data_IF_452204977010
#
_entry.id   IF_452204977010
#
_cell.length_a   1.000
_cell.length_b   1.000
_cell.length_c   1.000
_cell.angle_alpha   90.00
_cell.angle_beta   90.00
_cell.angle_gamma   90.00
#
_symmetry.space_group_name_H-M   'P 1'
#
loop_
_entity.id
_entity.type
_entity.pdbx_description
1 polymer ?
#
# COMPACT_ATOMS: atom_id res chain seq x y z
N UNK A 1 -23.33 12.36 21.80
CA UNK A 1 -24.41 12.74 22.75
C UNK A 1 -25.79 11.42 22.30
N UNK A 2 -25.82 10.20 23.24
CA UNK A 2 -26.57 9.44 22.91
C UNK A 2 -27.99 9.76 22.17
N UNK A 3 -28.83 9.26 21.88
CA UNK A 3 -30.26 9.17 20.93
C UNK A 3 -31.02 9.35 22.00
N UNK A 4 -31.44 10.07 21.63
CA UNK A 4 -33.15 10.90 22.40
C UNK A 4 -33.99 10.05 22.32
N UNK A 5 -34.46 9.28 23.22
CA UNK A 5 -35.60 8.15 23.23
C UNK A 5 -36.84 8.78 22.76
N UNK A 6 -37.09 7.97 21.33
CA UNK A 6 -38.08 8.07 20.36
C UNK A 6 -39.61 8.72 20.91
N UNK A 7 -40.00 8.43 21.93
CA UNK A 7 -41.07 8.59 22.93
C UNK A 7 -41.19 9.16 24.21
N UNK A 8 -39.89 9.98 24.03
CA UNK A 8 -39.77 11.34 24.12
C UNK A 8 -40.70 12.51 23.80
N UNK A 9 -41.66 13.16 24.71
CA UNK A 9 -42.37 14.37 24.02
C UNK A 9 -41.49 15.23 23.50
N UNK A 10 -40.19 15.55 24.04
CA UNK A 10 -39.54 16.43 23.44
C UNK A 10 -38.27 15.99 22.24
N UNK A 11 -38.24 14.91 21.95
CA UNK A 11 -37.97 13.65 20.93
C UNK A 11 -37.74 15.18 19.54
N UNK A 12 -38.73 15.37 19.34
CA UNK A 12 -38.77 16.46 17.93
C UNK A 12 -37.99 17.55 18.12
N UNK A 13 -38.17 18.33 19.22
CA UNK A 13 -37.40 19.44 19.68
C UNK A 13 -36.17 19.62 20.07
N UNK A 14 -35.35 18.10 20.52
CA UNK A 14 -34.14 17.67 20.51
C UNK A 14 -33.69 17.49 19.29
N UNK A 15 -34.08 16.94 18.27
CA UNK A 15 -33.73 16.63 17.11
C UNK A 15 -33.70 18.00 15.84
N UNK A 16 -34.75 18.81 15.52
CA UNK A 16 -35.15 19.86 15.22
C UNK A 16 -33.62 20.92 15.51
N UNK A 17 -32.79 20.76 17.10
CA UNK A 17 -31.57 21.83 17.83
C UNK A 17 -30.83 20.94 17.01
N UNK A 18 -30.45 19.68 16.81
CA UNK A 18 -29.60 18.73 16.25
C UNK A 18 -29.11 18.98 15.10
N UNK A 19 -30.24 19.27 14.46
CA UNK A 19 -30.68 19.48 12.65
C UNK A 19 -29.83 20.94 12.50
N UNK A 20 -30.07 21.59 13.14
CA UNK A 20 -30.09 22.73 12.97
C UNK A 20 -28.12 23.63 13.31
N UNK A 21 -28.18 22.52 14.54
CA UNK A 21 -26.76 22.66 15.17
C UNK A 21 -25.56 22.20 14.04
N UNK A 22 -26.28 20.74 13.82
CA UNK A 22 -25.43 20.43 12.59
C UNK A 22 -25.16 20.99 11.08
N UNK A 23 -25.83 22.02 10.75
CA UNK A 23 -26.03 22.95 9.74
C UNK A 23 -25.11 23.85 9.62
N UNK A 24 -25.17 24.44 11.01
CA UNK A 24 -24.11 25.66 11.52
C UNK A 24 -22.92 25.03 11.61
N UNK A 25 -22.30 24.05 12.06
CA UNK A 25 -21.48 23.26 12.30
C UNK A 25 -20.68 23.07 10.73
N UNK A 26 -21.55 22.11 9.89
CA UNK A 26 -20.98 22.59 8.41
C UNK A 26 -20.72 23.92 7.69
N UNK A 27 -21.54 24.99 8.13
CA UNK A 27 -21.26 26.00 7.44
C UNK A 27 -20.11 26.87 8.65
N UNK A 28 -19.63 26.88 9.52
CA UNK A 28 -18.43 26.93 10.15
C UNK A 28 -17.09 26.42 9.41
N UNK A 29 -16.99 25.44 9.05
CA UNK A 29 -15.81 24.25 8.85
C UNK A 29 -16.03 24.60 7.37
N UNK A 30 -16.79 25.18 6.15
CA UNK A 30 -16.84 25.63 5.13
C UNK A 30 -16.20 27.47 5.14
N UNK A 31 -16.06 28.11 5.85
CA UNK A 31 -15.64 29.61 5.87
C UNK A 31 -14.19 28.92 6.09
N UNK A 32 -14.37 28.25 7.52
CA UNK A 32 -12.71 28.00 7.72
C UNK A 32 -11.73 27.24 6.87
N UNK A 33 -12.28 26.47 6.03
CA UNK A 33 -11.73 25.94 5.14
C UNK A 33 -11.40 27.19 3.64
N UNK A 34 -11.94 27.91 3.71
CA UNK A 34 -12.14 29.16 2.43
C UNK A 34 -11.30 29.84 3.03
N UNK A 35 -11.14 30.29 4.42
CA UNK A 35 -10.31 31.30 5.17
C UNK A 35 -8.51 30.77 4.80
N UNK A 36 -8.12 28.88 4.61
CA UNK A 36 -7.09 28.83 4.54
C UNK A 36 -6.73 28.70 3.29
N UNK A 37 -7.83 28.36 2.32
CA UNK A 37 -7.50 28.66 0.84
C UNK A 37 -6.52 29.69 0.88
N UNK A 38 -7.74 30.68 1.32
CA UNK A 38 -7.10 32.32 0.72
C UNK A 38 -5.36 32.61 1.23
N UNK A 39 -5.36 32.39 2.70
CA UNK A 39 -4.05 32.87 2.90
C UNK A 39 -3.01 32.25 2.61
N UNK A 40 -3.21 30.81 1.56
CA UNK A 40 -2.08 30.06 1.11
C UNK A 40 -1.62 30.42 -0.06
N UNK A 41 -2.84 31.13 -0.70
CA UNK A 41 -3.13 31.97 -2.15
C UNK A 41 -2.33 33.37 -2.06
N UNK A 42 -2.49 34.42 -1.07
CA UNK A 42 -2.04 35.32 -0.99
C UNK A 42 -0.43 35.66 -0.34
N UNK A 43 -0.05 34.44 0.61
CA UNK A 43 1.49 33.95 0.84
C UNK A 43 1.55 32.34 0.53
N UNK A 44 2.14 32.84 -0.52
CA UNK A 44 3.16 31.47 -1.30
C UNK A 44 4.09 31.23 -0.23
N UNK A 45 4.19 29.93 0.46
CA UNK A 45 5.20 29.70 1.37
C UNK A 45 6.52 29.25 0.75
N UNK A 46 7.22 30.01 0.96
CA UNK A 46 8.47 29.47 0.46
C UNK A 46 9.36 28.27 0.63
N UNK A 47 9.19 27.20 -0.14
CA UNK A 47 9.39 26.33 -0.20
C UNK A 47 11.20 26.05 -0.30
N UNK A 48 11.67 27.39 -0.59
CA UNK A 48 12.98 27.68 -1.24
C UNK A 48 14.54 27.04 0.41
N UNK A 49 13.95 27.49 1.69
CA UNK A 49 14.17 27.08 2.61
C UNK A 49 14.68 25.08 2.89
N UNK A 50 13.28 24.56 2.52
CA UNK A 50 13.02 23.00 2.59
C UNK A 50 13.99 22.48 1.92
N UNK A 51 13.99 23.12 0.36
CA UNK A 51 15.04 22.44 -0.32
C UNK A 51 16.46 22.85 0.01
N UNK A 52 16.98 23.92 0.27
CA UNK A 52 18.32 23.92 0.56
C UNK A 52 18.69 22.75 2.19
N UNK A 53 17.76 22.89 2.63
CA UNK A 53 18.17 21.91 3.99
C UNK A 53 17.83 20.49 3.51
N UNK A 54 17.75 19.86 2.33
CA UNK A 54 17.71 18.80 1.61
C UNK A 54 18.79 18.32 1.13
N UNK A 55 19.44 19.42 0.47
CA UNK A 55 20.67 19.66 0.02
C UNK A 55 21.61 19.86 0.35
N UNK A 56 21.83 20.50 1.29
CA UNK A 56 22.91 20.34 2.49
C UNK A 56 23.16 19.16 3.72
N UNK A 57 22.08 18.42 3.29
CA UNK A 57 22.34 16.83 3.89
C UNK A 57 22.86 16.33 2.90
N UNK A 58 22.65 16.06 1.61
CA UNK A 58 23.23 15.07 0.47
C UNK A 58 25.02 15.97 0.50
N UNK A 59 24.67 16.90 0.70
CA UNK A 59 26.05 17.53 0.14
C UNK A 59 27.20 17.08 1.83
N UNK A 60 26.79 16.62 2.49
CA UNK A 60 27.29 16.50 4.00
C UNK A 60 27.90 14.76 3.77
N UNK A 61 27.11 14.10 3.35
CA UNK A 61 27.98 12.63 3.17
C UNK A 61 29.16 12.56 2.45
N UNK A 62 29.38 14.06 1.10
CA UNK A 62 30.52 13.71 0.48
C UNK A 62 31.38 14.22 1.11
N UNK A 63 32.04 14.39 2.10
CA UNK A 63 33.44 14.71 2.08
C UNK A 63 33.77 14.50 4.26
N UNK A 64 34.81 14.09 4.04
CA UNK A 64 35.84 13.98 4.95
C UNK A 64 35.71 13.14 6.76
N UNK A 65 36.84 11.97 6.23
CA UNK A 65 37.88 12.12 7.38
C UNK A 65 38.39 10.74 6.84
N UNK A 66 39.41 10.18 7.07
CA UNK A 66 40.95 11.10 6.87
C UNK A 66 42.31 10.28 6.48
N UNK A 67 42.97 11.24 5.71
CA UNK A 67 44.67 11.29 6.68
C UNK A 67 45.41 9.54 6.88
N UNK A 68 46.68 9.67 6.26
CA UNK A 68 47.61 10.56 5.78
C UNK A 68 48.71 9.85 4.77
N UNK A 69 49.44 9.81 3.77
CA UNK A 69 51.30 9.54 4.15
C UNK A 69 51.66 9.66 2.60
N UNK A 70 52.75 10.41 1.95
CA UNK A 70 53.83 10.22 1.60
C UNK A 70 54.55 8.73 0.35
N UNK A 71 54.67 9.25 -1.03
CA UNK A 71 55.47 10.05 -1.23
C UNK A 71 55.89 9.55 -2.67
N UNK A 72 56.90 9.95 -3.41
CA UNK A 72 57.79 10.26 -5.01
C UNK A 72 57.34 10.07 -6.34
N UNK A 73 57.35 11.12 -7.06
CA UNK A 73 57.26 10.89 -8.66
C UNK A 73 58.43 10.14 -9.02
N UNK A 74 58.56 9.29 -10.49
CA UNK A 74 59.68 9.69 -11.40
C UNK A 74 58.80 8.51 -12.47
N UNK A 75 58.45 8.71 -13.65
CA UNK A 75 58.93 8.35 -15.19
C UNK A 75 59.16 7.65 -15.81
N UNK A 76 58.68 7.29 -17.00
CA UNK A 76 59.09 6.79 -18.16
C UNK A 76 58.74 5.17 -18.63
N UNK A 77 58.43 5.14 -19.80
CA UNK A 77 58.05 3.90 -21.05
C UNK A 77 58.97 2.88 -20.60
N UNK A 78 57.67 2.06 -21.61
CA UNK A 78 58.02 1.02 -22.39
C UNK A 78 57.47 -0.02 -22.84
N UNK A 79 57.30 -0.35 -23.98
CA UNK A 79 56.16 -1.26 -25.08
C UNK A 79 56.15 -2.51 -24.79
N UNK A 80 54.58 -2.93 -25.20
CA UNK A 80 54.31 -4.13 -26.31
C UNK A 80 54.30 -5.29 -25.63
N UNK A 81 53.60 -5.96 -25.60
CA UNK A 81 52.79 -7.35 -26.34
C UNK A 81 51.68 -7.56 -25.92
N UNK A 82 50.94 -7.87 -27.39
CA UNK A 82 49.69 -8.49 -27.53
C UNK A 82 49.66 -9.87 -26.78
N UNK A 83 48.57 -10.02 -26.53
CA UNK A 83 47.81 -11.66 -26.10
C UNK A 83 46.39 -11.64 -26.24
N UNK A 84 45.69 -12.39 -26.82
CA UNK A 84 44.30 -12.12 -27.44
C UNK A 84 43.70 -12.82 -26.02
N UNK A 85 43.11 -12.25 -25.32
CA UNK A 85 41.97 -12.66 -24.22
C UNK A 85 40.56 -12.44 -25.13
N UNK A 86 39.80 -13.87 -25.54
CA UNK A 86 38.74 -13.68 -25.11
C UNK A 86 37.76 -13.05 -24.76
N UNK A 87 37.23 -11.75 -25.08
CA UNK A 87 36.10 -10.88 -24.48
C UNK A 87 34.54 -12.23 -23.95
N UNK A 88 34.80 -12.06 -22.55
CA UNK A 88 33.58 -12.69 -21.61
C UNK A 88 33.31 -11.58 -21.73
N UNK A 89 31.81 -11.27 -22.46
CA UNK A 89 30.74 -10.23 -22.49
C UNK A 89 30.66 -10.94 -21.00
N UNK A 90 30.87 -9.80 -19.97
CA UNK A 90 30.42 -9.54 -18.27
C UNK A 90 29.14 -8.80 -18.76
N UNK A 91 27.94 -9.88 -18.36
CA UNK A 91 26.92 -9.46 -18.98
C UNK A 91 26.83 -8.83 -17.20
N UNK A 92 26.72 -7.42 -17.34
CA UNK A 92 26.57 -6.55 -15.97
C UNK A 92 24.90 -6.64 -15.72
N UNK A 93 25.16 -7.01 -14.46
CA UNK A 93 24.28 -7.24 -13.85
C UNK A 93 23.73 -5.86 -13.19
N UNK A 94 22.38 -5.95 -13.46
CA UNK A 94 21.09 -4.51 -13.58
C UNK A 94 21.76 -4.57 -12.32
N UNK A 95 22.24 -2.77 -11.73
CA UNK A 95 21.83 -2.33 -10.86
C UNK A 95 20.85 -2.04 -9.99
N UNK A 96 21.04 -2.72 -9.18
CA UNK A 96 19.36 -3.13 -7.85
C UNK A 96 19.44 -1.40 -7.19
N UNK A 97 18.86 -0.65 -7.42
CA UNK A 97 17.82 0.11 -6.47
C UNK A 97 16.97 0.21 -5.89
N UNK A 98 16.21 1.05 -5.08
CA UNK A 98 14.75 0.69 -4.20
C UNK A 98 14.31 2.08 -3.94
N UNK A 99 13.06 1.25 -3.12
CA UNK A 99 12.04 2.51 -2.56
C UNK A 99 12.03 1.87 -1.38
N UNK A 100 11.87 2.95 -0.19
CA UNK A 100 11.87 2.85 1.18
C UNK A 100 10.64 3.09 1.43
N UNK A 101 10.05 1.64 2.31
CA UNK A 101 8.56 1.32 2.69
C UNK A 101 8.74 1.47 3.78
N UNK A 102 7.79 2.51 4.56
CA UNK A 102 7.54 2.98 6.06
C UNK A 102 6.41 1.70 6.46
N UNK A 103 6.99 0.65 7.28
CA UNK A 103 5.87 -0.19 8.14
C UNK A 103 5.07 0.68 9.49
N UNK A 104 4.23 -0.34 9.52
CA UNK A 104 3.44 0.35 10.47
C UNK A 104 4.52 0.03 12.37
N UNK A 105 5.14 -0.55 12.02
CA UNK A 105 6.23 -0.78 13.10
C UNK A 105 7.15 0.26 13.46
N UNK A 106 7.12 1.32 12.43
CA UNK A 106 8.88 1.99 12.69
C UNK A 106 9.72 1.96 11.33
N UNK A 107 9.86 0.34 11.11
CA UNK A 107 10.73 -0.26 10.73
C UNK A 107 10.49 0.15 9.00
N UNK A 108 11.76 0.01 8.46
CA UNK A 108 11.91 0.27 7.03
C UNK A 108 12.00 -0.87 6.29
N UNK A 109 11.12 -1.35 5.65
CA UNK A 109 11.73 -2.35 4.25
C UNK A 109 11.83 -1.64 2.91
N UNK A 110 12.50 -2.23 2.35
CA UNK A 110 12.97 -2.12 1.05
C UNK A 110 12.24 -2.40 -0.26
N UNK A 111 11.44 -1.89 -1.30
CA UNK A 111 10.98 -2.22 -2.93
C UNK A 111 12.18 -2.37 -3.63
N UNK A 112 12.81 -2.88 -4.01
CA UNK A 112 13.96 -3.77 -4.75
C UNK A 112 13.52 -3.33 -6.19
N UNK A 113 13.89 -2.59 -6.80
CA UNK A 113 13.79 -2.70 -8.52
C UNK A 113 14.70 -2.72 -9.26
N UNK A 114 14.96 -3.18 -10.70
CA UNK A 114 15.83 -2.65 -11.79
C UNK A 114 15.56 -2.38 -13.11
N UNK A 115 16.38 -1.82 -13.85
CA UNK A 115 16.02 -1.56 -15.44
C UNK A 115 16.34 -2.48 -15.98
N UNK A 116 15.27 -2.96 -16.87
CA UNK A 116 15.24 -4.05 -17.92
C UNK A 116 14.77 -3.55 -19.10
N UNK A 117 15.71 -3.61 -20.51
CA UNK A 117 15.42 -3.06 -21.40
C UNK A 117 14.54 -1.56 -21.77
N UNK A 118 15.26 -0.56 -20.37
CA UNK A 118 14.87 0.93 -20.20
C UNK A 118 13.08 1.01 -19.31
N UNK A 119 12.45 0.08 -19.22
CA UNK A 119 11.55 -0.30 -17.76
C UNK A 119 11.99 -0.37 -16.66
N UNK A 120 11.53 0.10 -15.68
CA UNK A 120 11.85 0.05 -14.36
C UNK A 120 10.86 -1.45 -13.64
N UNK A 121 11.19 -2.26 -13.49
CA UNK A 121 10.14 -3.54 -12.67
C UNK A 121 10.75 -3.66 -11.32
N UNK A 122 9.85 -4.00 -10.61
CA UNK A 122 10.12 -4.53 -9.19
C UNK A 122 10.45 -6.25 -8.85
N UNK A 123 11.18 -6.46 -8.35
CA UNK A 123 11.75 -7.86 -8.39
C UNK A 123 11.23 -8.44 -6.82
N UNK A 124 11.61 -7.93 -5.84
CA UNK A 124 11.59 -8.29 -4.36
C UNK A 124 11.24 -7.32 -3.59
N UNK A 125 10.57 -7.88 -1.56
CA UNK A 125 10.79 -6.66 -1.09
C UNK A 125 11.56 -7.21 -0.05
N UNK A 126 12.59 -6.52 0.47
CA UNK A 126 13.84 -7.12 1.36
C UNK A 126 13.32 -6.76 3.02
N UNK A 127 13.22 -7.02 3.95
CA UNK A 127 13.53 -6.76 5.40
C UNK A 127 11.90 -6.14 5.47
N UNK A 128 10.54 -6.97 5.26
CA UNK A 128 9.83 -6.81 6.06
C UNK A 128 8.91 -7.33 7.35
N UNK A 129 8.25 -6.86 7.97
CA UNK A 129 8.50 -7.50 8.99
C UNK A 129 7.36 -8.53 9.39
N UNK A 130 7.39 -9.52 10.49
CA UNK A 130 6.41 -10.66 10.90
C UNK A 130 5.13 -9.84 10.77
N UNK A 131 4.19 -10.72 9.78
CA UNK A 131 2.76 -10.67 9.68
C UNK A 131 2.63 -9.49 8.62
N UNK A 132 3.43 -9.19 7.80
CA UNK A 132 3.45 -8.02 6.31
C UNK A 132 3.32 -9.09 5.58
N UNK A 133 2.38 -8.77 4.66
CA UNK A 133 2.27 -9.35 3.09
C UNK A 133 2.43 -8.86 1.94
N UNK A 134 2.85 -9.12 0.99
CA UNK A 134 3.48 -8.40 -0.28
C UNK A 134 2.94 -9.34 -1.52
N UNK A 135 2.75 -8.60 -2.56
CA UNK A 135 2.73 -9.23 -3.54
C UNK A 135 3.22 -8.04 -5.13
N UNK A 136 3.73 -8.56 -6.02
CA UNK A 136 4.34 -7.39 -6.98
C UNK A 136 3.50 -8.09 -8.22
N UNK A 137 2.47 -6.56 -9.01
CA UNK A 137 1.71 -6.94 -9.88
C UNK A 137 2.37 -7.43 -11.03
N UNK A 138 1.47 -7.91 -11.85
CA UNK A 138 1.66 -8.89 -13.16
C UNK A 138 2.71 -8.07 -14.16
N UNK A 139 2.76 -7.04 -14.19
CA UNK A 139 3.47 -5.89 -14.65
C UNK A 139 4.92 -5.82 -14.22
N UNK A 140 4.94 -6.21 -13.18
CA UNK A 140 5.79 -5.64 -12.14
C UNK A 140 6.16 -4.19 -11.63
N UNK A 141 4.98 -2.89 -12.56
CA UNK A 141 5.20 -1.65 -12.27
C UNK A 141 4.40 -1.05 -10.90
N UNK A 142 4.22 -2.21 -10.16
CA UNK A 142 3.34 -1.81 -8.74
C UNK A 142 3.51 -3.19 -7.89
N UNK A 143 3.35 -2.94 -6.72
CA UNK A 143 3.71 -3.71 -5.60
C UNK A 143 2.71 -3.57 -4.67
N UNK A 144 2.15 -4.47 -3.58
CA UNK A 144 0.94 -3.91 -2.89
C UNK A 144 1.94 -4.78 -1.22
N UNK A 145 1.44 -3.98 -0.40
CA UNK A 145 2.17 -4.29 1.37
C UNK A 145 0.48 -4.30 1.78
N UNK A 146 0.19 -5.52 2.71
CA UNK A 146 -0.72 -5.36 3.63
C UNK A 146 0.34 -5.38 4.82
N UNK A 147 0.42 -4.36 6.04
CA UNK A 147 0.53 -3.79 7.18
C UNK A 147 0.27 -4.54 7.75
N UNK A 148 0.40 -4.88 9.13
CA UNK A 148 0.24 -5.63 10.51
C UNK A 148 -0.96 -4.88 11.20
N UNK A 149 -1.15 -3.95 10.89
CA UNK A 149 -2.87 -3.15 11.47
C UNK A 149 -3.90 -3.38 9.91
N UNK A 150 -3.37 -4.50 9.18
CA UNK A 150 -4.41 -4.92 8.04
C UNK A 150 -4.75 -3.60 7.00
N UNK A 151 -3.79 -2.67 6.40
CA UNK A 151 -4.12 -1.91 5.54
C UNK A 151 -3.15 -2.25 4.57
N UNK A 152 -3.90 -2.19 3.15
CA UNK A 152 -3.34 -2.41 1.79
C UNK A 152 -2.92 -0.72 1.27
N UNK A 153 -1.30 -1.32 1.23
CA UNK A 153 -0.76 0.51 0.50
C UNK A 153 -0.24 -0.09 -1.20
N UNK A 154 -0.96 0.50 -1.84
CA UNK A 154 -0.19 0.84 -3.01
C UNK A 154 0.87 1.53 -3.19
N UNK A 155 2.09 0.56 -3.96
CA UNK A 155 3.36 1.38 -4.53
C UNK A 155 3.42 1.30 -6.67
N UNK A 156 3.70 2.20 -6.46
CA UNK A 156 3.97 2.34 -7.99
C UNK A 156 5.64 2.55 -8.14
N UNK A 157 5.52 1.76 -9.47
CA UNK A 157 7.30 1.92 -9.64
C UNK A 157 8.11 3.44 -9.55
N UNK A 158 7.30 4.90 -9.69
CA UNK A 158 7.46 6.03 -9.90
C UNK A 158 7.61 6.48 -8.86
N UNK A 159 7.30 5.69 -7.35
CA UNK A 159 7.76 6.28 -5.93
C UNK A 159 6.44 6.84 -5.37
N UNK A 160 4.75 6.67 -6.08
CA UNK A 160 4.35 7.16 -5.76
C UNK A 160 3.23 6.18 -4.97
N UNK A 161 2.60 6.42 -3.97
CA UNK A 161 1.85 5.44 -3.32
C UNK A 161 0.20 6.04 -2.82
N UNK A 162 -0.48 4.70 -2.48
CA UNK A 162 -2.01 5.35 -2.13
C UNK A 162 -2.42 3.92 -1.36
N UNK A 163 -2.94 4.33 -0.14
CA UNK A 163 -3.73 3.42 0.52
C UNK A 163 -5.02 3.12 -0.21
N UNK A 164 -5.54 1.31 -0.46
CA UNK A 164 -6.45 1.33 -1.34
C UNK A 164 -7.95 0.13 -0.23
N UNK A 165 -7.23 -0.03 0.75
CA UNK A 165 -8.13 -0.82 1.66
C UNK A 165 -8.85 0.17 2.63
N UNK A 166 -10.54 0.08 2.44
CA UNK A 166 -10.99 0.63 3.23
C UNK A 166 -11.10 0.56 4.76
N UNK A 167 -10.71 1.51 5.54
CA UNK A 167 -11.13 1.40 7.33
C UNK A 167 -12.51 1.38 8.07
N UNK A 168 -13.44 1.16 6.86
CA UNK A 168 -14.81 0.87 7.92
C UNK A 168 -15.24 -0.29 6.19
N UNK A 169 -16.56 -0.74 7.28
CA UNK A 169 -17.69 -0.97 6.32
C UNK A 169 -18.82 -0.51 6.81
N UNK A 170 -19.81 -0.22 5.73
CA UNK A 170 -21.29 -0.05 6.34
C UNK A 170 -22.05 -1.50 5.32
N UNK A 171 -22.77 -2.01 6.30
CA UNK A 171 -23.57 -3.02 5.73
C UNK A 171 -24.90 -2.21 5.06
N UNK A 172 -25.81 -3.48 4.83
CA UNK A 172 -27.30 -3.02 4.24
C UNK A 172 -28.09 -1.85 4.80
N UNK A 173 -28.03 -2.48 6.03
CA UNK A 173 -28.98 -1.90 7.19
C UNK A 173 -27.91 -0.13 7.71
N UNK A 174 -27.26 0.04 7.10
CA UNK A 174 -26.63 1.35 7.80
C UNK A 174 -25.60 1.20 9.03
N UNK A 175 -25.42 -0.09 9.36
CA UNK A 175 -24.72 0.02 10.51
C UNK A 175 -22.97 -0.23 10.29
N UNK A 176 -22.01 0.85 10.79
CA UNK A 176 -20.74 1.30 10.66
C UNK A 176 -19.81 0.37 11.22
N UNK A 177 -19.00 -0.63 10.64
CA UNK A 177 -18.04 -1.42 11.66
C UNK A 177 -16.54 -0.41 10.77
N UNK A 178 -15.91 -0.16 11.90
CA UNK A 178 -14.45 0.12 11.54
C UNK A 178 -13.60 -0.57 12.15
N UNK A 179 -12.58 -1.13 10.91
CA UNK A 179 -11.19 -1.84 11.37
C UNK A 179 -10.69 -1.75 12.80
N UNK A 180 -10.68 -0.34 12.84
CA UNK A 180 -9.56 -0.60 14.73
C UNK A 180 -10.69 -1.02 15.47
N UNK A 181 -11.48 -0.59 15.92
CA UNK A 181 -13.00 -1.29 16.89
C UNK A 181 -13.63 -2.91 16.50
N UNK A 182 -13.00 -3.03 15.52
CA UNK A 182 -13.19 -4.73 14.79
C UNK A 182 -11.80 -5.34 15.48
N UNK A 183 -11.10 -4.75 14.88
CA UNK A 183 -9.95 -5.47 15.58
C UNK A 183 -9.27 -5.62 17.02
N UNK A 184 -9.88 -4.42 17.53
CA UNK A 184 -9.59 -3.98 18.90
C UNK A 184 -10.85 -5.43 20.00
N UNK A 185 -11.85 -5.64 19.11
CA UNK A 185 -12.76 -6.68 19.93
C UNK A 185 -12.41 -7.91 19.59
N UNK A 186 -12.06 -8.49 18.49
CA UNK A 186 -11.52 -9.49 17.73
C UNK A 186 -10.51 -9.52 17.26
N UNK A 187 -9.44 -9.70 17.91
CA UNK A 187 -8.01 -9.33 17.14
C UNK A 187 -7.92 -11.10 16.19
N UNK A 188 -8.18 -11.90 15.71
CA UNK A 188 -8.52 -13.05 14.68
C UNK A 188 -9.55 -12.55 13.65
N UNK A 189 -9.72 -11.39 13.40
CA UNK A 189 -10.45 -11.30 12.85
C UNK A 189 -9.74 -10.43 11.56
N UNK A 190 -10.14 -11.32 10.47
CA UNK A 190 -9.18 -11.09 8.85
C UNK A 190 -10.28 -9.78 8.34
N UNK A 191 -9.59 -8.68 8.80
CA UNK A 191 -9.96 -7.77 7.77
C UNK A 191 -9.80 -7.32 6.48
N UNK A 192 -8.31 -7.22 6.10
CA UNK A 192 -7.76 -7.75 4.83
C UNK A 192 -6.40 -9.13 5.37
N UNK A 193 -6.53 -9.70 4.75
CA UNK A 193 -5.46 -10.36 4.96
C UNK A 193 -5.03 -10.91 3.15
N UNK A 194 -3.50 -11.00 3.13
CA UNK A 194 -2.87 -11.55 2.23
C UNK A 194 -3.14 -11.17 0.67
N UNK A 195 -3.05 -9.90 0.80
CA UNK A 195 -3.58 -9.45 -0.32
C UNK A 195 -2.98 -10.05 -1.80
N UNK A 196 -3.20 -10.31 -3.33
CA UNK A 196 -3.09 -10.64 -4.41
C UNK A 196 -3.40 -9.80 -5.27
N UNK A 197 -2.09 -9.68 -6.41
CA UNK A 197 -2.53 -8.98 -8.13
C UNK A 197 -3.77 -10.16 -8.55
N UNK A 198 -4.85 -9.24 -9.43
CA UNK A 198 -5.59 -10.14 -10.43
C UNK A 198 -5.11 -9.60 -11.58
N UNK A 199 -4.91 -8.64 -11.38
CA UNK A 199 -4.42 -7.78 -12.56
C UNK A 199 -3.80 -6.55 -12.52
N UNK A 200 -2.83 -5.65 -13.07
CA UNK A 200 -2.52 -4.45 -12.87
C UNK A 200 -3.87 -3.33 -12.04
N UNK A 201 -4.92 -3.60 -12.35
CA UNK A 201 -6.22 -2.89 -12.22
C UNK A 201 -6.87 -3.48 -11.06
N UNK A 202 -6.91 -4.84 -10.61
CA UNK A 202 -7.54 -5.25 -9.07
C UNK A 202 -6.68 -5.95 -8.55
N UNK A 203 -6.60 -6.59 -7.19
CA UNK A 203 -6.47 -7.28 -6.34
C UNK A 203 -7.45 -7.91 -6.07
N UNK A 204 -7.28 -9.03 -5.02
CA UNK A 204 -8.03 -10.09 -4.25
C UNK A 204 -7.52 -9.50 -2.35
N UNK A 205 -8.21 -9.93 -1.87
CA UNK A 205 -7.60 -10.13 -0.21
C UNK A 205 -9.43 -11.01 0.12
N UNK A 206 -8.67 -11.78 1.17
CA UNK A 206 -9.60 -12.57 2.32
C UNK A 206 -9.49 -11.97 3.05
N UNK A 207 -11.25 -11.51 3.76
CA UNK A 207 -11.72 -11.05 4.80
C UNK A 207 -12.98 -12.12 5.38
N UNK A 208 -13.36 -11.61 6.74
CA UNK A 208 -14.44 -12.09 7.37
C UNK A 208 -15.76 -10.87 6.96
N UNK A 209 -15.55 -10.43 5.90
CA UNK A 209 -16.54 -8.88 5.74
C UNK A 209 -17.27 -10.12 4.59
N UNK A 210 -18.99 -9.77 4.71
CA UNK A 210 -19.38 -8.61 5.59
C UNK A 210 -20.26 -8.80 6.96
N UNK A 211 -19.89 -10.18 7.38
CA UNK A 211 -20.41 -10.61 9.33
C UNK A 211 -19.31 -10.36 9.84
N UNK A 212 -19.84 -10.12 10.91
CA UNK A 212 -19.00 -9.15 12.72
C UNK A 212 -20.00 -10.48 13.49
N UNK A 213 -18.51 -10.08 14.81
CA UNK A 213 -18.92 -10.71 16.18
C UNK A 213 -19.33 -12.09 15.67
N UNK A 214 -19.61 -12.95 16.64
CA UNK A 214 -20.36 -14.61 16.72
C UNK A 214 -20.52 -15.19 15.26
N UNK A 215 -21.22 -13.69 14.57
CA UNK A 215 -21.34 -14.62 12.76
C UNK A 215 -19.78 -14.78 11.93
N UNK A 216 -18.96 -13.90 12.42
CA UNK A 216 -17.58 -13.66 11.34
C UNK A 216 -16.91 -15.52 11.80
N UNK A 217 -17.85 -16.56 11.02
CA UNK A 217 -17.17 -18.06 10.99
C UNK A 217 -16.57 -18.50 9.68
N UNK A 218 -16.67 -17.50 8.81
CA UNK A 218 -16.45 -17.88 7.47
C UNK A 218 -15.53 -16.87 6.98
N UNK A 219 -14.76 -17.06 5.98
CA UNK A 219 -14.23 -16.24 5.12
C UNK A 219 -14.30 -16.24 3.79
N UNK A 220 -14.32 -15.00 3.10
CA UNK A 220 -14.84 -14.81 1.79
C UNK A 220 -13.94 -13.91 0.95
N UNK A 221 -13.51 -13.92 -0.17
CA UNK A 221 -13.02 -13.46 -1.20
C UNK A 221 -13.57 -12.16 -1.63
N UNK A 222 -12.69 -11.25 -1.63
CA UNK A 222 -12.88 -9.75 -1.97
C UNK A 222 -12.30 -9.63 -3.49
N UNK A 223 -12.68 -8.45 -4.19
CA UNK A 223 -11.84 -7.79 -4.97
C UNK A 223 -12.13 -6.45 -5.41
N UNK A 224 -10.97 -6.02 -5.23
CA UNK A 224 -11.24 -4.54 -4.71
C UNK A 224 -10.21 -4.43 -6.27
N UNK A 225 -11.07 -3.32 -7.37
CA UNK A 225 -10.91 -2.46 -8.26
C UNK A 225 -9.63 -1.60 -7.56
N UNK A 226 -8.64 -1.19 -8.36
CA UNK A 226 -7.67 -0.36 -7.53
C UNK A 226 -8.17 1.20 -7.76
N UNK A 227 -8.68 1.43 -9.85
CA UNK A 227 -8.86 2.76 -10.40
C UNK A 227 -10.12 3.31 -9.25
N UNK A 228 -11.17 2.65 -8.75
CA UNK A 228 -12.62 2.72 -8.70
C UNK A 228 -12.65 2.75 -6.93
N UNK A 229 -11.95 1.73 -6.65
CA UNK A 229 -12.20 1.41 -5.30
C UNK A 229 -13.20 0.79 -4.68
N UNK A 230 -14.03 -0.15 -5.99
CA UNK A 230 -15.40 -0.80 -6.26
C UNK A 230 -14.64 -2.00 -5.54
N UNK A 231 -15.54 -2.55 -4.55
CA UNK A 231 -15.33 -3.80 -3.91
C UNK A 231 -16.71 -5.06 -4.70
N UNK A 232 -15.99 -6.62 -5.18
CA UNK A 232 -16.91 -7.44 -5.54
C UNK A 232 -16.58 -8.56 -4.43
N UNK A 233 -17.52 -9.53 -4.20
CA UNK A 233 -17.42 -10.64 -3.11
C UNK A 233 -18.13 -11.67 -4.37
N UNK A 234 -16.75 -12.23 -4.04
CA UNK A 234 -17.14 -14.04 -4.41
C UNK A 234 -17.66 -14.86 -3.65
N UNK A 235 -19.68 -14.85 -3.51
CA UNK A 235 -20.35 -15.17 -2.51
C UNK A 235 -19.94 -16.85 -2.61
N UNK A 236 -19.64 -17.31 -3.78
CA UNK A 236 -20.19 -19.28 -3.93
C UNK A 236 -18.70 -19.42 -3.52
N UNK A 237 -18.00 -18.42 -3.40
CA UNK A 237 -16.44 -19.14 -2.42
C UNK A 237 -16.16 -18.86 -0.87
N UNK A 238 -17.29 -18.53 -0.17
CA UNK A 238 -17.15 -18.40 0.73
C UNK A 238 -16.62 -19.95 1.73
N UNK A 239 -16.02 -19.66 2.45
CA UNK A 239 -15.49 -21.29 3.23
C UNK A 239 -15.03 -20.87 4.38
N UNK A 240 -14.72 -22.00 5.31
CA UNK A 240 -13.76 -22.08 6.24
C UNK A 240 -12.05 -21.49 6.13
N UNK A 241 -11.97 -22.34 5.17
CA UNK A 241 -10.26 -21.55 4.99
C UNK A 241 -10.20 -21.29 3.27
N UNK A 242 -10.04 -20.07 2.95
CA UNK A 242 -9.41 -19.93 1.87
C UNK A 242 -7.79 -19.71 1.95
N UNK A 243 -6.86 -20.13 1.26
CA UNK A 243 -5.21 -19.67 1.17
C UNK A 243 -5.08 -19.40 -0.38
N UNK A 244 -4.35 -18.05 -0.83
CA UNK A 244 -4.02 -17.95 -2.14
C UNK A 244 -2.47 -18.67 -2.23
N UNK A 245 -2.55 -18.65 -3.33
CA UNK A 245 -1.32 -19.37 -3.82
C UNK A 245 -0.14 -18.45 -5.31
N UNK A 246 0.36 -18.88 -5.79
CA UNK A 246 0.94 -18.53 -6.92
C UNK A 246 0.19 -18.29 -8.39
N UNK A 247 0.64 -17.27 -9.05
CA UNK A 247 0.16 -17.65 -10.18
C UNK A 247 0.72 -18.03 -11.19
N UNK A 248 -0.84 -19.14 -12.14
CA UNK A 248 -0.49 -20.25 -13.13
C UNK A 248 -1.11 -19.27 -14.26
N UNK A 249 -0.37 -19.78 -15.55
CA UNK A 249 -1.35 -19.49 -16.91
C UNK A 249 -2.85 -19.59 -16.51
N UNK A 250 -3.60 -19.99 -15.89
CA UNK A 250 -5.33 -19.39 -16.13
C UNK A 250 -5.08 -18.49 -15.19
N UNK A 251 -4.30 -18.08 -14.05
CA UNK A 251 -4.48 -16.59 -13.77
C UNK A 251 -4.25 -17.33 -11.64
N UNK A 252 -4.35 -16.47 -11.32
CA UNK A 252 -4.06 -16.38 -9.80
C UNK A 252 -4.61 -17.86 -8.88
N UNK A 253 -4.30 -18.95 -8.37
CA UNK A 253 -4.60 -19.82 -7.43
C UNK A 253 -5.10 -19.52 -6.74
N UNK A 254 -6.48 -20.40 -6.11
CA UNK A 254 -6.95 -20.28 -4.87
C UNK A 254 -7.22 -21.28 -4.61
N UNK A 255 -7.41 -22.15 -3.03
CA UNK A 255 -7.84 -22.78 -2.40
C UNK A 255 -8.90 -22.74 -1.22
N UNK A 256 -9.79 -22.81 -1.47
CA UNK A 256 -11.25 -22.95 -1.18
C UNK A 256 -11.36 -24.44 -0.49
N UNK A 257 -11.05 -24.77 1.27
CA UNK A 257 -12.02 -25.80 2.21
C UNK A 257 -11.09 -26.93 0.98
N UNK A 258 -10.47 -27.27 0.44
CA UNK A 258 -8.99 -27.54 -0.15
C UNK A 258 -9.88 -27.97 -1.09
N UNK A 259 -10.46 -26.99 -2.04
CA UNK A 259 -10.61 -27.25 -3.91
C UNK A 259 -9.78 -26.24 -4.42
N UNK A 260 -9.18 -26.48 -5.27
CA UNK A 260 -8.87 -25.38 -6.30
C UNK A 260 -9.62 -24.72 -7.62
N UNK A 261 -8.97 -23.15 -7.29
CA UNK A 261 -9.64 -22.59 -7.92
C UNK A 261 -8.66 -21.58 -8.93
N UNK A 262 -9.01 -21.13 -10.04
CA UNK A 262 -8.12 -20.34 -10.75
C UNK A 262 -8.71 -18.74 -11.10
N UNK A 263 -8.35 -17.81 -10.16
CA UNK A 263 -8.78 -16.02 -10.94
C UNK A 263 -8.37 -15.26 -12.14
N UNK A 264 -9.08 -15.37 -13.14
CA UNK A 264 -8.59 -14.74 -14.20
C UNK A 264 -8.41 -13.37 -14.22
N UNK A 265 -7.94 -12.35 -15.18
CA UNK A 265 -7.58 -11.13 -15.21
C UNK A 265 -8.58 -10.41 -15.08
N UNK A 266 -9.48 -10.86 -15.47
CA UNK A 266 -11.10 -10.34 -15.63
C UNK A 266 -11.82 -10.43 -14.75
N UNK A 267 -11.32 -11.38 -13.33
CA UNK A 267 -12.22 -11.57 -12.14
C UNK A 267 -13.24 -12.47 -12.65
N UNK A 268 -13.28 -13.36 -13.61
CA UNK A 268 -13.94 -14.24 -13.58
C UNK A 268 -12.88 -15.71 -13.01
N UNK A 269 -13.26 -16.87 -12.41
CA UNK A 269 -12.78 -17.80 -11.64
C UNK A 269 -13.71 -19.26 -12.74
N UNK A 270 -12.42 -20.03 -12.82
CA UNK A 270 -12.84 -21.54 -12.44
C UNK A 270 -12.31 -22.54 -11.83
N UNK A 271 -12.92 -23.75 -11.93
CA UNK A 271 -12.16 -25.00 -10.69
C UNK A 271 -11.12 -25.71 -11.77
#
# INVERSE_FOLDING_TARGET
MGKPSIFSREYERKMKKRRRNIIIFSLIIVVLACATILKFVYNPVNFSKIKANIQAWIDSDTTSTGDTAKNNEIKEADEKKADEKEEVVEEKKPVEEYVDILQSSGNTAKAVYIEENGEKVFTEVRNLDNGVSFDISPSKKQLIICDVNTQITLYNIDGTNKIVSKDKYVSTNGSVFTKDNTLQSKPDYLWNSNPKFVSDQSIVFVTNRPYFGTAAVKQYLWMTDLQTGTDKIYWDLAAAKIVMGSREDKGLKITVDNREYFIAQDGSYVQ
#
